data_IF_767617025792
#
_entry.id   IF_767617025792
#
_cell.length_a   1.000
_cell.length_b   1.000
_cell.length_c   1.000
_cell.angle_alpha   90.00
_cell.angle_beta   90.00
_cell.angle_gamma   90.00
#
_symmetry.space_group_name_H-M   'P 1'
#
loop_
_entity.id
_entity.type
_entity.pdbx_description
1 polymer ?
#
# COMPACT_ATOMS: atom_id res chain seq x y z
N UNK A 1 -10.75 -5.43 8.53
CA UNK A 1 -10.48 -5.17 9.27
C UNK A 1 -9.34 -4.10 9.65
N UNK A 2 -8.93 -3.47 7.99
CA UNK A 2 -7.56 -3.10 8.17
C UNK A 2 -7.33 -1.30 8.72
N UNK A 3 -8.99 -1.32 8.19
CA UNK A 3 -9.22 1.04 8.53
C UNK A 3 -8.92 1.11 9.75
N UNK A 4 -8.80 0.38 10.67
CA UNK A 4 -8.83 0.99 12.10
C UNK A 4 -7.59 0.14 12.80
N UNK A 5 -6.92 -0.28 12.21
CA UNK A 5 -5.40 -0.70 12.84
C UNK A 5 -4.51 0.80 13.17
N UNK A 6 -3.57 0.44 13.42
CA UNK A 6 -2.55 1.18 13.71
C UNK A 6 -1.39 1.07 13.00
N UNK A 7 -0.98 1.89 11.92
CA UNK A 7 -0.09 2.21 10.51
C UNK A 7 1.42 1.33 11.39
N UNK A 8 1.76 2.45 12.40
CA UNK A 8 3.00 1.73 13.02
C UNK A 8 2.65 0.13 13.75
N UNK A 9 1.98 -0.23 14.33
CA UNK A 9 1.75 -1.66 14.26
C UNK A 9 1.85 -2.66 13.06
N UNK A 10 0.66 -2.41 12.44
CA UNK A 10 1.13 -3.24 10.86
C UNK A 10 2.50 -3.94 10.48
N UNK A 11 3.32 -2.67 10.55
CA UNK A 11 5.08 -2.77 9.99
C UNK A 11 5.37 -3.82 11.01
N UNK A 12 5.08 -4.65 12.19
CA UNK A 12 5.76 -5.82 13.36
C UNK A 12 5.08 -6.60 12.48
N UNK A 13 3.80 -7.24 12.05
CA UNK A 13 3.31 -7.89 12.03
C UNK A 13 3.78 -9.17 10.74
N UNK A 14 3.16 -10.22 10.88
CA UNK A 14 4.23 -11.11 9.47
C UNK A 14 4.19 -10.53 8.01
N UNK A 15 5.57 -10.94 7.51
CA UNK A 15 5.70 -10.52 5.95
C UNK A 15 5.69 -11.15 4.97
N UNK A 16 5.49 -10.80 4.05
CA UNK A 16 5.62 -11.99 2.84
C UNK A 16 5.47 -11.32 1.55
N UNK A 17 4.74 -12.03 0.67
CA UNK A 17 4.59 -11.53 -0.66
C UNK A 17 3.25 -11.05 -0.75
N UNK A 18 3.11 -9.39 -1.49
CA UNK A 18 1.64 -8.70 -1.29
C UNK A 18 1.35 -9.38 -2.22
N UNK A 19 1.79 -9.79 -3.80
CA UNK A 19 0.62 -10.77 -4.44
C UNK A 19 0.44 -11.84 -3.98
N UNK A 20 0.60 -12.62 -3.03
CA UNK A 20 0.05 -13.81 -3.04
C UNK A 20 -0.71 -13.38 -1.31
N UNK A 21 -0.89 -12.19 -0.65
CA UNK A 21 -1.58 -11.55 0.27
C UNK A 21 -2.70 -11.72 -0.23
N UNK A 22 -2.74 -10.85 -1.64
CA UNK A 22 -3.89 -10.49 -2.10
C UNK A 22 -4.72 -11.59 -3.00
N UNK A 23 -4.43 -12.41 -3.68
CA UNK A 23 -4.65 -13.93 -3.88
C UNK A 23 -5.46 -14.72 -2.57
N UNK A 24 -4.70 -14.66 -1.17
CA UNK A 24 -5.46 -15.24 -0.14
C UNK A 24 -6.61 -14.56 0.39
N UNK A 25 -6.61 -12.92 -0.14
CA UNK A 25 -7.76 -11.88 0.12
C UNK A 25 -9.11 -12.15 -0.44
N UNK A 26 -8.52 -13.06 -2.09
CA UNK A 26 -9.83 -13.77 -2.81
C UNK A 26 -9.90 -12.54 -3.99
N UNK A 27 -8.95 -11.70 -4.16
CA UNK A 27 -8.87 -11.33 -5.29
C UNK A 27 -8.88 -11.17 -6.61
N UNK A 28 -8.93 -11.71 -7.67
CA UNK A 28 -8.98 -11.82 -8.96
C UNK A 28 -7.62 -11.81 -9.41
N UNK A 29 -7.03 -12.56 -10.28
CA UNK A 29 -5.87 -12.36 -10.88
C UNK A 29 -6.00 -11.12 -11.99
N UNK A 30 -7.28 -10.95 -12.46
CA UNK A 30 -7.39 -10.09 -13.30
C UNK A 30 -7.00 -8.53 -12.53
N UNK A 31 -7.81 -8.47 -11.46
CA UNK A 31 -7.43 -7.31 -10.69
C UNK A 31 -5.97 -7.35 -10.02
N UNK A 32 -5.57 -8.24 -9.75
CA UNK A 32 -4.52 -8.09 -8.87
C UNK A 32 -2.98 -7.04 -10.77
N UNK A 33 -3.31 -8.16 -11.50
CA UNK A 33 -2.91 -7.89 -12.64
C UNK A 33 -3.03 -6.06 -13.52
N UNK A 34 -4.24 -5.93 -13.59
CA UNK A 34 -4.65 -4.07 -13.74
C UNK A 34 -4.95 -3.34 -12.74
N UNK A 35 -4.79 -3.77 -11.44
CA UNK A 35 -5.40 -2.41 -10.26
C UNK A 35 -3.97 -2.76 -9.64
N UNK A 36 -3.42 -3.39 -8.92
CA UNK A 36 -2.96 -3.33 -7.81
C UNK A 36 -1.61 -3.48 -8.51
N UNK A 37 -1.47 -4.67 -9.02
CA UNK A 37 0.34 -4.25 -10.01
C UNK A 37 0.46 -2.88 -10.84
N UNK A 38 0.04 -2.29 -11.26
CA UNK A 38 0.74 -0.79 -11.61
C UNK A 38 0.61 0.37 -10.67
N UNK A 39 -0.38 0.19 -9.75
CA UNK A 39 -0.27 0.99 -9.05
C UNK A 39 0.65 0.89 -7.78
N UNK A 40 0.41 -0.26 -6.77
CA UNK A 40 1.48 -0.24 -5.69
C UNK A 40 2.66 -0.95 -6.21
N UNK A 41 3.03 -1.17 -7.42
CA UNK A 41 4.41 -1.54 -7.95
C UNK A 41 5.28 -0.53 -8.24
N UNK A 42 4.44 0.80 -8.32
CA UNK A 42 5.02 2.28 -8.43
C UNK A 42 5.21 2.29 -7.40
N UNK A 43 4.30 3.13 -6.60
CA UNK A 43 4.40 3.17 -4.71
C UNK A 43 5.57 2.11 -4.23
N UNK A 44 5.78 1.12 -4.53
CA UNK A 44 6.27 -0.43 -3.21
C UNK A 44 7.97 0.15 -3.69
N UNK A 45 7.83 0.26 -5.39
CA UNK A 45 9.20 0.23 -6.21
C UNK A 45 9.69 -1.52 -6.65
N UNK A 46 8.53 -1.94 -6.59
CA UNK A 46 8.18 -3.28 -6.62
C UNK A 46 7.08 -3.74 -7.77
N UNK A 47 8.05 -4.30 -9.04
CA UNK A 47 7.13 -4.72 -10.27
C UNK A 47 6.13 -6.06 -10.18
N UNK A 48 6.64 -6.51 -9.20
CA UNK A 48 6.20 -8.09 -8.83
C UNK A 48 5.41 -8.50 -7.60
N UNK A 49 5.53 -7.34 -6.92
CA UNK A 49 4.84 -7.25 -5.83
C UNK A 49 5.09 -8.56 -5.02
N UNK A 50 6.60 -8.83 -4.95
CA UNK A 50 7.23 -9.55 -4.42
C UNK A 50 7.35 -9.95 -2.80
N UNK A 51 7.48 -7.91 -2.55
CA UNK A 51 7.61 -8.05 -1.31
C UNK A 51 6.99 -6.14 -0.82
N UNK A 52 6.29 -5.76 0.26
CA UNK A 52 6.29 -6.10 1.33
C UNK A 52 5.22 -6.47 1.49
N UNK A 53 4.22 -7.10 2.20
CA UNK A 53 2.94 -7.51 2.44
C UNK A 53 2.60 -6.41 3.74
N UNK A 54 3.82 -6.58 4.37
CA UNK A 54 3.44 -5.48 5.67
C UNK A 54 2.99 -3.87 5.23
N UNK A 55 4.55 -3.64 4.34
CA UNK A 55 4.10 -2.29 3.57
C UNK A 55 3.12 -1.79 2.78
N UNK A 56 2.82 -3.15 2.01
CA UNK A 56 1.37 -3.15 1.48
C UNK A 56 0.20 -2.25 2.43
N UNK A 57 -0.15 -3.63 3.55
CA UNK A 57 -0.86 -2.88 4.33
C UNK A 57 -1.21 -1.73 5.03
N UNK A 58 0.52 -1.16 5.41
CA UNK A 58 0.09 0.65 5.63
C UNK A 58 -0.26 1.14 4.76
N UNK A 59 0.26 1.16 3.39
CA UNK A 59 -0.08 1.88 1.95
C UNK A 59 -1.28 1.77 2.25
N UNK A 60 -1.75 1.08 1.61
CA UNK A 60 -3.64 0.00 1.24
C UNK A 60 -4.70 1.28 2.67
N UNK A 61 -4.07 0.91 3.57
CA UNK A 61 -4.90 1.67 4.90
C UNK A 61 -4.46 3.16 4.24
N UNK A 62 -3.66 3.42 4.50
CA UNK A 62 -3.34 5.07 4.48
C UNK A 62 -3.95 5.66 3.20
N UNK A 63 -3.74 4.91 1.86
CA UNK A 63 -4.58 5.25 1.01
C UNK A 63 -6.04 5.30 1.29
N UNK A 64 -6.70 3.95 1.52
CA UNK A 64 -8.06 4.13 1.63
C UNK A 64 -9.01 4.83 2.85
N UNK A 65 -8.15 5.49 3.89
CA UNK A 65 -8.86 6.03 4.62
C UNK A 65 -7.86 7.43 5.21
N UNK A 66 -6.78 7.61 4.76
CA UNK A 66 -6.61 9.12 5.15
C UNK A 66 -6.78 10.18 4.02
N UNK A 67 -6.83 11.25 4.66
CA UNK A 67 -7.29 12.31 4.28
C UNK A 67 -6.11 12.93 2.84
N UNK A 68 -6.53 13.03 1.67
CA UNK A 68 -5.85 14.10 0.56
C UNK A 68 -5.60 15.46 1.35
N UNK A 69 -3.92 15.66 1.48
CA UNK A 69 -3.51 17.34 1.59
C UNK A 69 -2.27 17.27 1.21
N UNK A 70 -2.13 18.82 0.72
CA UNK A 70 -1.35 19.37 0.17
C UNK A 70 -0.62 20.52 1.10
N UNK A 71 0.44 20.88 1.52
CA UNK A 71 0.75 21.69 2.27
C UNK A 71 0.45 23.11 1.88
N UNK A 72 0.33 24.06 3.36
CA UNK A 72 -0.97 25.22 2.86
C UNK A 72 0.72 26.49 1.49
N UNK A 73 1.92 25.64 1.65
CA UNK A 73 2.87 26.36 0.72
C UNK A 73 3.24 25.50 -0.71
N UNK A 74 2.37 24.83 -1.35
CA UNK A 74 2.66 24.00 -2.05
C UNK A 74 3.68 22.54 -2.02
N UNK A 75 3.04 21.59 -2.67
CA UNK A 75 4.67 20.41 -2.83
C UNK A 75 6.20 20.80 -2.52
N UNK A 76 6.26 22.33 -3.34
CA UNK A 76 7.71 22.90 -3.29
C UNK A 76 7.83 23.30 -1.86
N UNK A 77 7.77 23.10 -0.95
CA UNK A 77 7.97 23.27 -0.05
C UNK A 77 8.27 22.21 1.07
N UNK A 78 8.19 20.80 0.83
CA UNK A 78 8.89 19.81 1.48
C UNK A 78 10.55 20.10 1.06
N UNK A 79 11.11 20.08 -0.04
CA UNK A 79 12.54 20.44 -0.08
C UNK A 79 13.19 21.59 0.74
N UNK A 80 12.35 22.40 1.20
CA UNK A 80 12.98 23.64 1.86
C UNK A 80 13.56 23.62 2.89
#
# INVERSE_FOLDING_TARGET
RLGRSDPAALLRGPDGSTAEHLRALGFSETMVRRFFRPLFGGILLDPDLATSRRMFDVLFRTLAVGDAAVPVDGMAAIPR
#
